data_IF_757128582494
#
_entry.id   IF_757128582494
#
_cell.length_a   1.000
_cell.length_b   1.000
_cell.length_c   1.000
_cell.angle_alpha   90.00
_cell.angle_beta   90.00
_cell.angle_gamma   90.00
#
_symmetry.space_group_name_H-M   'P 1'
#
loop_
_entity.id
_entity.type
_entity.pdbx_description
1 polymer ?
#
# COMPACT_ATOMS: atom_id res chain seq x y z
N UNK A 1 -8.01 -34.34 18.86
CA UNK A 1 -7.92 -33.88 17.23
C UNK A 1 -8.17 -32.40 17.19
N UNK A 2 -6.94 -31.40 17.29
CA UNK A 2 -6.66 -30.23 17.83
C UNK A 2 -6.94 -28.87 16.54
N UNK A 3 -8.23 -28.67 16.72
CA UNK A 3 -8.25 -27.10 16.00
C UNK A 3 -7.99 -26.03 16.60
N UNK A 4 -6.82 -25.83 16.14
CA UNK A 4 -5.98 -24.72 15.79
C UNK A 4 -6.76 -23.63 16.69
N UNK A 5 -6.23 -23.22 18.06
CA UNK A 5 -6.37 -22.09 18.72
C UNK A 5 -5.73 -21.08 18.12
N UNK A 6 -6.53 -20.76 16.95
CA UNK A 6 -5.98 -19.16 16.22
C UNK A 6 -6.17 -18.15 17.60
N UNK A 7 -4.87 -18.33 18.18
CA UNK A 7 -5.31 -17.00 18.75
C UNK A 7 -4.91 -15.20 18.02
N UNK A 8 -6.49 -15.06 17.65
CA UNK A 8 -6.51 -13.83 16.42
C UNK A 8 -5.91 -12.41 17.67
N UNK A 9 -5.21 -11.80 16.69
CA UNK A 9 -4.37 -10.87 17.67
C UNK A 9 -5.12 -9.74 18.33
N UNK A 10 -5.49 -9.29 19.26
CA UNK A 10 -6.18 -8.19 19.62
C UNK A 10 -6.05 -7.12 18.63
N UNK A 11 -8.02 -6.35 18.44
CA UNK A 11 -7.85 -5.35 17.38
C UNK A 11 -6.71 -4.36 18.14
N UNK A 12 -6.32 -3.89 19.01
CA UNK A 12 -5.25 -2.79 19.16
C UNK A 12 -3.79 -3.44 18.71
N UNK A 13 -3.52 -4.87 18.59
CA UNK A 13 -2.31 -5.19 17.82
C UNK A 13 -2.82 -5.38 16.26
N UNK A 14 -3.66 -5.33 15.92
CA UNK A 14 -4.39 -5.43 14.06
C UNK A 14 -3.79 -4.22 13.86
N UNK A 15 -4.42 -2.68 14.42
CA UNK A 15 -4.38 -1.45 14.33
C UNK A 15 -2.70 -0.89 14.22
N UNK A 16 -2.43 -1.35 15.23
CA UNK A 16 -1.02 -1.13 15.02
C UNK A 16 -0.08 -1.52 14.32
N UNK A 17 -0.40 -2.72 14.06
CA UNK A 17 0.77 -3.46 12.98
C UNK A 17 0.17 -2.92 11.52
N UNK A 18 -1.01 -2.62 11.61
CA UNK A 18 -1.40 -2.01 9.97
C UNK A 18 -1.12 -0.37 9.91
N UNK A 19 -0.99 0.16 11.32
CA UNK A 19 -0.32 1.87 11.38
C UNK A 19 1.18 1.74 10.58
N UNK A 20 1.67 0.57 11.36
CA UNK A 20 3.33 0.25 10.98
C UNK A 20 3.78 -0.09 9.80
N UNK A 21 2.73 -0.37 9.15
CA UNK A 21 2.94 -0.76 7.87
C UNK A 21 2.65 0.14 6.99
N UNK A 22 1.89 0.92 7.28
CA UNK A 22 1.56 1.88 6.34
C UNK A 22 2.27 3.04 6.77
N UNK A 23 2.85 3.37 7.89
CA UNK A 23 4.17 4.60 8.06
C UNK A 23 5.37 3.89 7.70
N UNK A 24 6.01 2.75 7.14
CA UNK A 24 7.50 2.13 6.81
C UNK A 24 6.94 2.08 5.47
N UNK A 25 5.98 1.90 4.80
CA UNK A 25 5.80 2.15 3.29
C UNK A 25 5.69 3.65 2.61
N UNK A 26 5.32 4.44 3.87
CA UNK A 26 5.68 6.06 3.25
C UNK A 26 7.10 6.45 3.47
N UNK A 27 7.32 5.84 4.32
CA UNK A 27 9.25 6.74 5.26
C UNK A 27 10.08 6.12 3.63
N UNK A 28 9.58 4.75 3.36
CA UNK A 28 10.51 3.87 2.34
C UNK A 28 10.07 4.43 0.90
N UNK A 29 9.16 5.16 0.44
CA UNK A 29 8.48 5.72 -0.70
C UNK A 29 9.31 6.97 -0.43
N UNK A 30 9.14 7.91 0.36
CA UNK A 30 9.57 8.88 0.52
C UNK A 30 11.36 9.43 0.49
N UNK A 31 11.80 8.65 1.23
CA UNK A 31 13.39 8.25 1.13
C UNK A 31 13.99 8.27 -0.52
N UNK A 32 13.23 7.03 -1.17
CA UNK A 32 13.60 6.86 -2.49
C UNK A 32 13.32 8.12 -3.65
N UNK A 33 12.60 8.82 -2.96
CA UNK A 33 12.40 10.22 -3.95
C UNK A 33 12.99 11.22 -3.85
N UNK A 34 13.11 11.65 -2.07
CA UNK A 34 13.50 12.42 -1.52
C UNK A 34 15.27 12.57 -1.51
N UNK A 35 15.87 11.13 -1.28
CA UNK A 35 16.89 10.82 -0.95
C UNK A 35 17.98 10.53 -2.38
N UNK A 36 17.10 9.25 -2.71
CA UNK A 36 17.93 8.49 -3.92
C UNK A 36 17.47 9.43 -5.06
N UNK A 37 16.81 10.58 -4.68
CA UNK A 37 16.75 11.65 -6.75
C UNK A 37 15.85 10.71 -7.82
N UNK A 38 15.07 9.71 -6.95
CA UNK A 38 13.91 8.63 -7.85
C UNK A 38 12.50 9.25 -8.43
N UNK A 39 12.92 10.12 -9.29
CA UNK A 39 11.21 10.83 -9.81
C UNK A 39 9.96 10.11 -9.33
N UNK A 40 9.42 9.95 -9.11
CA UNK A 40 7.83 9.00 -8.92
C UNK A 40 7.22 9.43 -10.45
N UNK A 41 6.83 8.26 -10.80
CA UNK A 41 5.81 8.21 -12.06
C UNK A 41 4.66 8.45 -11.62
N UNK A 42 3.53 9.16 -12.26
CA UNK A 42 2.28 9.56 -12.53
C UNK A 42 1.49 8.53 -11.88
N UNK A 43 1.88 7.51 -11.78
CA UNK A 43 0.77 6.06 -11.33
C UNK A 43 1.32 6.05 -10.10
N UNK A 44 2.66 6.21 -9.81
CA UNK A 44 2.97 5.97 -8.04
C UNK A 44 2.66 7.32 -7.26
N UNK A 45 2.79 8.13 -8.08
CA UNK A 45 2.21 9.96 -7.71
C UNK A 45 0.67 9.02 -6.70
N UNK A 46 -0.29 8.23 -7.43
CA UNK A 46 -1.30 8.04 -6.94
C UNK A 46 -1.33 6.68 -6.10
N UNK A 47 -0.75 5.80 -6.29
CA UNK A 47 -0.74 4.93 -4.96
C UNK A 47 -0.08 6.26 -3.70
N UNK A 48 0.51 7.10 -4.01
CA UNK A 48 1.02 7.95 -2.68
C UNK A 48 0.10 8.80 -2.17
N UNK A 49 -0.83 8.71 -3.01
CA UNK A 49 -2.04 10.19 -2.60
C UNK A 49 -3.06 8.75 -2.06
N UNK A 50 -2.94 7.49 -1.68
CA UNK A 50 -3.58 6.88 -1.27
C UNK A 50 -3.08 6.35 0.05
N UNK A 51 -1.94 6.32 -0.01
CA UNK A 51 -1.13 5.85 1.55
C UNK A 51 -1.06 6.52 2.37
N UNK A 52 -0.57 7.71 1.90
CA UNK A 52 -0.28 8.74 2.86
C UNK A 52 -1.34 9.02 3.95
N UNK A 53 -2.96 9.48 2.97
CA UNK A 53 -3.98 9.74 4.24
C UNK A 53 -3.99 8.13 5.25
N UNK A 54 -4.11 6.87 4.87
CA UNK A 54 -4.08 5.86 5.63
C UNK A 54 -3.55 5.88 6.63
N UNK A 55 -1.97 5.96 6.64
CA UNK A 55 -1.09 6.31 7.72
C UNK A 55 -1.64 7.07 8.65
N UNK A 56 -2.04 8.13 8.50
CA UNK A 56 -2.36 9.36 9.11
C UNK A 56 -3.58 9.06 9.92
N UNK A 57 -4.90 8.38 9.22
CA UNK A 57 -6.05 7.38 9.22
C UNK A 57 -5.83 6.66 10.70
N UNK A 58 -4.49 5.37 10.02
CA UNK A 58 -4.64 4.40 11.42
C UNK A 58 -3.73 4.80 12.40
N UNK A 59 -3.13 6.06 12.49
CA UNK A 59 -3.07 6.21 13.77
C UNK A 59 -2.89 6.92 14.36
N UNK A 60 -4.46 7.80 13.94
CA UNK A 60 -5.52 8.47 14.76
C UNK A 60 -5.83 7.40 15.41
N UNK A 61 -6.80 6.19 14.23
CA UNK A 61 -7.19 4.89 15.27
C UNK A 61 -6.81 3.78 16.06
N UNK A 62 -4.97 4.00 15.84
CA UNK A 62 -4.37 3.34 17.29
C UNK A 62 -4.43 3.97 18.38
N UNK A 63 -4.36 5.38 18.00
CA UNK A 63 -4.81 6.36 19.63
C UNK A 63 -5.76 6.12 20.23
N UNK A 64 -6.78 6.17 19.29
CA UNK A 64 -8.60 6.39 19.94
C UNK A 64 -9.38 4.72 19.86
N UNK A 65 -7.82 3.31 19.74
CA UNK A 65 -8.60 2.29 19.87
C UNK A 65 -9.95 2.27 18.95
N UNK A 66 -10.35 2.80 17.81
CA UNK A 66 -10.82 2.65 16.99
C UNK A 66 -11.10 1.66 15.62
N UNK A 67 -11.45 0.33 16.29
CA UNK A 67 -11.71 -0.80 15.61
C UNK A 67 -12.58 -0.31 14.44
N UNK A 68 -13.17 0.33 14.17
CA UNK A 68 -14.56 0.89 13.01
C UNK A 68 -13.56 1.54 11.80
N UNK A 69 -12.67 1.53 12.31
CA UNK A 69 -12.01 2.86 10.96
C UNK A 69 -11.93 1.30 9.57
N UNK A 70 -12.20 0.22 9.69
CA UNK A 70 -12.21 -0.45 8.46
C UNK A 70 -13.04 -0.25 7.40
N UNK A 71 -14.05 0.54 7.67
CA UNK A 71 -15.24 0.89 7.05
C UNK A 71 -15.15 1.90 6.00
N UNK A 72 -13.82 2.80 6.13
CA UNK A 72 -13.27 3.76 5.23
C UNK A 72 -12.07 3.38 4.71
N UNK A 73 -10.94 3.02 5.75
CA UNK A 73 -9.92 2.61 5.10
C UNK A 73 -9.80 1.68 4.37
N UNK A 74 -10.47 0.79 4.14
CA UNK A 74 -10.78 -1.13 3.34
C UNK A 74 -11.31 -0.70 1.81
N UNK A 75 -12.12 0.63 1.59
CA UNK A 75 -12.46 1.21 -0.03
C UNK A 75 -11.06 2.05 0.24
N UNK A 76 -10.57 3.00 0.72
CA UNK A 76 -9.43 3.80 0.58
C UNK A 76 -8.05 2.61 0.24
N UNK A 77 -7.85 1.94 0.70
CA UNK A 77 -6.74 1.05 0.67
C UNK A 77 -7.14 0.00 -0.75
N UNK A 78 -8.37 -0.47 -1.09
CA UNK A 78 -8.49 -1.41 -2.70
C UNK A 78 -8.32 -0.34 -3.36
N UNK A 79 -8.92 1.20 -3.62
CA UNK A 79 -8.40 2.23 -4.37
C UNK A 79 -7.33 1.77 -5.39
N UNK A 80 -6.07 2.07 -3.68
CA UNK A 80 -4.97 2.20 -4.02
C UNK A 80 -4.07 0.73 -4.70
N UNK A 81 -4.88 -0.28 -3.61
CA UNK A 81 -4.73 -1.40 -4.44
C UNK A 81 -4.69 -1.28 -6.07
N UNK A 82 -5.95 -1.13 -6.51
CA UNK A 82 -6.23 -1.41 -7.98
C UNK A 82 -5.10 -0.53 -8.55
N UNK A 83 -4.72 0.84 -8.30
CA UNK A 83 -3.67 1.51 -8.75
C UNK A 83 -2.45 0.76 -8.57
N UNK A 84 -2.74 0.06 -8.07
CA UNK A 84 -1.04 -0.91 -7.49
C UNK A 84 -0.95 -2.04 -8.95
N UNK A 85 -1.93 -2.77 -8.62
CA UNK A 85 -2.30 -3.96 -9.55
C UNK A 85 -2.39 -3.49 -11.41
N UNK A 86 -2.63 -2.23 -11.34
CA UNK A 86 -2.63 -1.40 -12.78
C UNK A 86 -1.14 -1.37 -13.38
N UNK A 87 -0.60 -1.02 -12.42
CA UNK A 87 1.04 -0.50 -12.18
C UNK A 87 1.51 -1.46 -12.84
N UNK A 88 1.52 -2.62 -11.77
CA UNK A 88 2.23 -4.22 -12.25
C UNK A 88 1.99 -4.50 -13.55
N UNK A 89 0.60 -4.52 -14.02
CA UNK A 89 0.52 -5.07 -15.25
C UNK A 89 1.24 -4.23 -16.43
N UNK A 90 1.21 -2.78 -15.89
CA UNK A 90 1.82 -2.29 -17.32
C UNK A 90 3.80 -2.93 -17.43
N UNK A 91 4.00 -2.72 -15.89
CA UNK A 91 5.70 -2.57 -15.53
C UNK A 91 5.72 -4.48 -16.25
N UNK A 92 5.06 -5.63 -16.06
CA UNK A 92 5.15 -6.43 -16.22
C UNK A 92 4.52 -6.64 -18.43
N UNK A 93 4.17 -5.83 -19.19
CA UNK A 93 3.84 -5.70 -20.46
C UNK A 93 2.97 -6.84 -20.57
N UNK A 94 2.37 -6.67 -19.38
CA UNK A 94 0.46 -7.76 -19.85
C UNK A 94 -0.31 -6.86 -20.72
N UNK A 95 0.28 -5.30 -20.30
CA UNK A 95 -0.75 -4.51 -20.90
C UNK A 95 -0.24 -3.36 -21.08
N UNK A 96 -0.23 -3.26 -22.80
CA UNK A 96 0.59 -1.82 -23.19
C UNK A 96 0.59 -0.92 -22.47
N UNK A 97 1.35 -0.38 -22.95
CA UNK A 97 1.51 1.45 -22.33
C UNK A 97 0.70 2.24 -22.99
N UNK A 98 -0.13 2.99 -23.11
CA UNK A 98 -0.64 4.15 -23.74
C UNK A 98 0.86 5.14 -24.43
N UNK A 99 0.57 5.13 -25.80
CA UNK A 99 1.68 6.37 -26.23
C UNK A 99 1.76 7.57 -25.69
N UNK A 100 2.71 7.80 -24.75
CA UNK A 100 2.88 8.86 -23.97
C UNK A 100 3.65 10.20 -24.57
N UNK A 101 2.99 11.30 -24.58
CA UNK A 101 3.86 12.42 -25.67
C UNK A 101 5.41 12.54 -24.82
N UNK A 102 6.22 12.44 -25.80
CA UNK A 102 7.87 12.21 -25.66
C UNK A 102 7.91 13.13 -24.94
N UNK A 103 8.38 13.64 -23.06
CA UNK A 103 9.55 14.09 -22.65
C UNK A 103 8.51 14.78 -20.97
N UNK A 104 7.09 13.81 -20.78
CA UNK A 104 6.88 14.00 -19.72
C UNK A 104 6.96 13.15 -18.55
N UNK A 105 7.94 13.24 -17.74
CA UNK A 105 8.78 12.59 -16.53
C UNK A 105 8.90 11.18 -16.83
N UNK A 106 9.08 10.43 -15.70
CA UNK A 106 9.50 9.18 -15.96
C UNK A 106 8.41 8.37 -16.60
N UNK A 107 8.65 7.12 -17.19
CA UNK A 107 8.22 5.71 -17.51
C UNK A 107 7.71 5.17 -16.63
N UNK A 108 6.39 4.63 -16.86
CA UNK A 108 5.84 3.55 -15.64
C UNK A 108 6.49 2.59 -15.80
N UNK A 109 6.37 1.40 -16.51
CA UNK A 109 7.10 0.79 -17.41
C UNK A 109 8.83 0.56 -17.40
N UNK A 110 9.51 1.78 -16.87
CA UNK A 110 11.14 1.61 -16.96
C UNK A 110 11.80 0.97 -16.06
N UNK A 111 12.68 0.64 -16.40
CA UNK A 111 13.68 -0.23 -16.18
C UNK A 111 14.64 0.50 -14.80
N UNK A 112 14.29 1.75 -14.17
CA UNK A 112 15.28 2.66 -13.63
C UNK A 112 13.33 2.54 -12.49
N UNK A 113 12.68 1.79 -12.31
CA UNK A 113 11.64 1.13 -11.37
C UNK A 113 11.53 0.06 -10.56
N UNK A 114 13.33 -0.27 -10.39
CA UNK A 114 13.76 -1.19 -9.46
C UNK A 114 14.47 -1.06 -8.28
N UNK A 115 14.10 -1.02 -7.26
CA UNK A 115 14.99 -0.64 -5.96
C UNK A 115 16.27 -1.32 -5.52
N UNK A 116 17.54 -1.06 -5.61
CA UNK A 116 18.94 -2.21 -5.83
C UNK A 116 18.14 -2.94 -6.92
N UNK A 117 17.78 -2.83 -8.25
CA UNK A 117 18.21 -3.46 -9.34
C UNK A 117 16.73 -4.78 -9.17
N UNK A 118 16.83 -5.30 -7.68
CA UNK A 118 16.20 -6.58 -7.93
C UNK A 118 14.92 -6.50 -7.68
N UNK A 119 14.40 -5.73 -7.24
CA UNK A 119 12.79 -5.36 -6.47
C UNK A 119 11.94 -4.05 -7.31
N UNK A 120 11.08 -4.36 -7.94
CA UNK A 120 10.52 -3.44 -8.54
C UNK A 120 9.15 -2.42 -7.71
N UNK A 121 9.36 -1.49 -7.73
CA UNK A 121 8.47 -0.65 -6.80
C UNK A 121 7.13 -0.66 -7.01
N UNK A 122 6.75 -1.09 -8.18
CA UNK A 122 5.35 -1.58 -7.74
C UNK A 122 4.78 -2.66 -7.31
N UNK A 123 5.84 -3.63 -7.27
CA UNK A 123 5.37 -5.48 -6.54
C UNK A 123 5.62 -5.05 -5.04
N UNK A 124 6.26 -4.22 -4.58
CA UNK A 124 6.43 -3.48 -3.27
C UNK A 124 5.12 -3.29 -2.62
N UNK A 125 4.51 -1.94 -3.75
CA UNK A 125 3.55 -1.46 -3.27
C UNK A 125 2.02 -2.23 -3.47
N UNK A 126 1.78 -2.96 -4.18
CA UNK A 126 1.01 -4.16 -4.57
C UNK A 126 0.93 -5.08 -3.24
N UNK A 127 1.69 -5.29 -2.76
CA UNK A 127 1.84 -5.97 -1.22
C UNK A 127 1.63 -5.40 0.06
N UNK A 128 1.80 -4.35 0.49
CA UNK A 128 1.61 -3.63 1.14
C UNK A 128 0.31 -2.96 1.07
N UNK A 129 -0.18 -2.58 0.10
CA UNK A 129 -1.62 -2.67 0.22
C UNK A 129 -2.33 -3.69 0.60
N UNK A 130 -2.23 -4.84 -0.28
CA UNK A 130 -2.60 -6.35 0.04
C UNK A 130 -2.84 -6.42 1.43
N UNK A 131 -1.47 -6.06 1.93
CA UNK A 131 -1.15 -6.93 3.39
C UNK A 131 -2.11 -5.99 4.26
N UNK A 132 -2.15 -4.78 4.11
CA UNK A 132 -3.19 -3.51 4.81
C UNK A 132 -4.65 -4.08 4.64
N UNK A 133 -4.91 -4.49 3.65
CA UNK A 133 -6.69 -5.23 3.39
C UNK A 133 -6.55 -6.36 4.43
N UNK A 134 -5.78 -7.00 4.28
CA UNK A 134 -5.70 -8.48 5.12
C UNK A 134 -5.77 -7.74 6.45
N UNK A 135 -5.39 -7.31 7.10
CA UNK A 135 -5.45 -6.38 8.45
C UNK A 135 -6.68 -6.20 8.84
N UNK A 136 -6.71 -5.07 7.49
CA UNK A 136 -8.24 -4.36 7.80
C UNK A 136 -9.28 -5.03 7.79
N UNK A 137 -9.50 -6.51 7.07
CA UNK A 137 -10.44 -7.25 6.83
C UNK A 137 -10.38 -8.22 8.41
N UNK A 138 -9.45 -8.29 9.03
CA UNK A 138 -9.05 -9.43 9.98
C UNK A 138 -9.81 -8.32 11.24
N UNK A 139 -9.63 -7.48 11.37
CA UNK A 139 -10.36 -5.97 12.28
C UNK A 139 -11.63 -6.30 11.95
N UNK A 140 -12.11 -6.08 10.69
CA UNK A 140 -14.19 -6.22 10.54
C UNK A 140 -14.40 -7.74 11.17
N UNK A 141 -13.49 -8.92 10.61
CA UNK A 141 -13.94 -9.74 11.60
C UNK A 141 -14.29 -9.75 12.89
N UNK A 142 -13.36 -9.55 13.07
CA UNK A 142 -13.61 -8.62 15.15
C UNK A 142 -14.57 -7.95 15.36
N UNK A 143 -14.77 -6.86 14.59
CA UNK A 143 -15.74 -6.22 15.30
C UNK A 143 -17.42 -6.31 14.73
N UNK A 144 -17.43 -7.58 14.42
CA UNK A 144 -18.85 -8.39 13.74
C UNK A 144 -19.09 -8.59 15.45
N UNK A 145 -20.57 -8.48 16.24
CA UNK A 145 -20.70 -9.21 16.90
C UNK A 145 -21.40 -10.52 17.34
#
# INVERSE_FOLDING_TARGET
MDATSKTLPSDAGLLFTAWLLALVSTLVVLFVGEVMGQEPCVLCWYQRAFMFPLAIMLAVATVRCDSDIWRYAVPLAAAGWLAALYHNLLYFAVIPEAIKPCGTGPSCSGVDMTMMGVLPLPSLSLAAFTLLIILLLLLRRNAKP
#
